data_IF_011507139591
#
_entry.id   IF_011507139591
#
_cell.length_a   1.000
_cell.length_b   1.000
_cell.length_c   1.000
_cell.angle_alpha   90.00
_cell.angle_beta   90.00
_cell.angle_gamma   90.00
#
_symmetry.space_group_name_H-M   'P 1'
#
loop_
_entity.id
_entity.type
_entity.pdbx_description
1 polymer ?
#
# COMPACT_ATOMS: atom_id res chain seq x y z
N UNK A 1 -12.29 8.69 -0.93
CA UNK A 1 -11.61 7.11 0.09
C UNK A 1 -11.20 7.89 1.46
N UNK A 2 -11.39 6.55 2.49
CA UNK A 2 -11.22 7.00 3.86
C UNK A 2 -10.18 6.29 4.34
N UNK A 3 -8.73 6.96 4.40
CA UNK A 3 -7.47 6.13 5.44
C UNK A 3 -7.84 5.97 6.85
N UNK A 4 -7.61 5.22 7.55
CA UNK A 4 -7.89 5.16 8.87
C UNK A 4 -6.72 4.18 9.68
N UNK A 5 -6.18 5.14 10.84
CA UNK A 5 -5.30 4.17 11.63
C UNK A 5 -5.80 3.72 12.79
N UNK A 6 -5.46 2.49 12.60
CA UNK A 6 -5.79 0.93 13.69
C UNK A 6 -4.43 0.10 14.76
N UNK A 7 -4.83 0.58 15.67
CA UNK A 7 -3.80 -0.42 16.59
C UNK A 7 -3.36 -1.68 15.95
N UNK A 8 -2.60 -2.35 15.57
CA UNK A 8 -1.64 -3.34 14.99
C UNK A 8 -1.81 -4.52 16.28
N UNK A 9 -2.55 -5.65 16.25
CA UNK A 9 -3.22 -6.47 17.26
C UNK A 9 -2.00 -7.70 16.84
N UNK A 10 -1.76 -7.67 16.01
CA UNK A 10 -1.05 -9.24 15.87
C UNK A 10 0.62 -8.62 14.96
N UNK A 11 1.49 -9.75 15.11
CA UNK A 11 2.75 -9.88 14.51
C UNK A 11 3.01 -9.98 12.63
N UNK A 12 1.90 -11.12 12.56
CA UNK A 12 1.82 -11.99 11.18
C UNK A 12 1.21 -11.60 10.33
N UNK A 13 1.53 -11.49 9.31
CA UNK A 13 0.16 -10.32 8.02
C UNK A 13 -0.81 -11.48 7.63
N UNK A 14 -0.61 -13.06 7.81
CA UNK A 14 -2.12 -13.33 8.00
C UNK A 14 -2.86 -12.95 9.00
N UNK A 15 -2.46 -12.94 10.37
CA UNK A 15 -3.40 -12.59 11.22
C UNK A 15 -4.13 -10.96 10.53
N UNK A 16 -3.23 -10.53 10.48
CA UNK A 16 -3.09 -8.89 10.08
C UNK A 16 -4.31 -8.86 8.94
N UNK A 17 -4.39 -9.62 8.19
CA UNK A 17 -5.04 -9.38 6.85
C UNK A 17 -6.54 -9.66 7.47
N UNK A 18 -6.47 -10.94 8.52
CA UNK A 18 -7.87 -11.36 9.06
C UNK A 18 -8.61 -10.23 10.03
N UNK A 19 -7.79 -9.82 10.83
CA UNK A 19 -7.89 -8.24 11.38
C UNK A 19 -8.56 -7.36 10.79
N UNK A 20 -7.99 -7.06 10.01
CA UNK A 20 -8.46 -5.77 9.12
C UNK A 20 -9.68 -5.83 8.12
N UNK A 21 -9.80 -7.47 7.89
CA UNK A 21 -11.23 -7.66 7.39
C UNK A 21 -12.54 -7.79 8.26
N UNK A 22 -11.88 -8.43 9.53
CA UNK A 22 -13.35 -8.00 10.60
C UNK A 22 -13.25 -6.38 10.93
N UNK A 23 -12.81 -5.17 10.88
CA UNK A 23 -13.02 -4.19 11.01
C UNK A 23 -14.63 -4.06 10.40
N UNK A 24 -14.52 -4.80 9.09
CA UNK A 24 -15.94 -4.47 8.28
C UNK A 24 -17.13 -5.19 8.38
N UNK A 25 -18.26 -5.02 7.88
CA UNK A 25 -19.37 -6.23 7.88
C UNK A 25 -18.97 -7.38 6.56
N UNK A 26 -19.49 -8.25 6.82
CA UNK A 26 -19.32 -9.46 6.16
C UNK A 26 -19.54 -9.28 4.82
N UNK A 27 -21.03 -8.76 4.61
CA UNK A 27 -21.05 -8.46 3.07
C UNK A 27 -20.43 -7.30 2.24
N UNK A 28 -19.50 -6.76 3.08
CA UNK A 28 -18.42 -5.73 1.93
C UNK A 28 -18.00 -6.18 1.68
N UNK A 29 -18.20 -6.08 0.29
CA UNK A 29 -17.42 -6.61 -0.84
C UNK A 29 -16.67 -5.36 -1.86
N UNK A 30 -16.16 -3.91 -1.25
CA UNK A 30 -15.23 -2.97 -1.66
C UNK A 30 -13.51 -3.77 -1.44
N UNK A 31 -13.07 -2.89 -2.20
CA UNK A 31 -11.20 -3.38 -1.86
C UNK A 31 -10.96 -2.64 -0.60
N UNK A 32 -10.72 -3.22 0.14
CA UNK A 32 -9.59 -2.65 1.40
C UNK A 32 -7.93 -3.04 1.01
N UNK A 33 -6.95 -1.51 1.18
CA UNK A 33 -5.71 -1.73 1.08
C UNK A 33 -5.45 -1.45 2.76
N UNK A 34 -4.24 -1.89 2.93
CA UNK A 34 -3.44 -1.23 4.37
C UNK A 34 -2.33 -1.71 4.05
N UNK A 35 -1.33 -0.84 5.13
CA UNK A 35 -0.02 -0.87 5.14
C UNK A 35 0.29 -1.23 6.60
N UNK A 36 1.09 -2.08 6.69
CA UNK A 36 1.46 -2.59 7.75
C UNK A 36 2.69 -1.75 8.78
N UNK A 37 2.53 -0.61 9.85
CA UNK A 37 3.74 -0.29 10.22
C UNK A 37 4.12 -0.29 11.65
N UNK A 38 5.03 -0.32 12.54
CA UNK A 38 5.21 -0.66 13.37
C UNK A 38 4.63 -1.39 14.58
N UNK A 39 3.65 -0.19 14.82
CA UNK A 39 2.42 -0.75 16.25
C UNK A 39 1.22 -0.38 15.62
N UNK A 40 0.89 0.33 14.56
CA UNK A 40 -0.73 0.54 13.53
C UNK A 40 -0.92 -0.14 12.13
N UNK A 41 -1.94 -0.43 11.79
CA UNK A 41 -2.17 -0.72 10.65
C UNK A 41 -2.71 0.61 9.97
N UNK A 42 -2.03 1.42 8.60
CA UNK A 42 -2.89 2.06 7.87
C UNK A 42 -3.54 1.42 6.89
N UNK A 43 -5.13 1.85 7.20
CA UNK A 43 -6.05 1.12 6.00
C UNK A 43 -6.87 1.88 5.21
N UNK A 44 -6.82 1.90 4.06
CA UNK A 44 -7.64 2.96 3.05
C UNK A 44 -8.87 2.19 1.83
N UNK A 45 -9.87 2.56 2.62
CA UNK A 45 -11.27 1.58 2.17
C UNK A 45 -12.13 2.76 2.38
N UNK A 46 -13.93 2.70 1.31
CA UNK A 46 -14.83 3.29 0.65
C UNK A 46 -15.77 3.79 2.55
N UNK A 47 -15.40 3.17 3.69
CA UNK A 47 -15.75 3.39 4.20
C UNK A 47 -15.06 2.99 5.59
N UNK A 48 -15.49 3.62 6.43
CA UNK A 48 -15.00 3.94 8.44
C UNK A 48 -14.82 2.38 8.54
N UNK A 49 -13.62 1.64 8.92
CA UNK A 49 -13.69 1.02 9.86
C UNK A 49 -14.34 0.57 10.69
N UNK A 50 -14.57 -0.38 11.38
CA UNK A 50 -15.59 -0.01 12.80
C UNK A 50 -14.88 -0.89 14.08
N UNK A 51 -14.93 -0.37 15.02
CA UNK A 51 -13.99 -1.49 16.20
C UNK A 51 -13.37 -0.21 17.42
N UNK A 52 -13.62 -0.93 18.51
CA UNK A 52 -12.01 -0.25 19.23
C UNK A 52 -11.32 0.14 19.05
N UNK A 53 -9.80 -0.41 18.31
CA UNK A 53 -8.96 -0.50 17.41
C UNK A 53 -8.45 0.56 16.43
N UNK A 54 -9.67 1.53 16.09
CA UNK A 54 -9.68 2.46 15.49
C UNK A 54 -9.44 3.57 15.97
N UNK A 55 -8.18 3.71 15.89
CA UNK A 55 -7.29 4.89 16.42
C UNK A 55 -8.07 6.63 15.70
N UNK A 56 -8.07 6.69 14.40
CA UNK A 56 -8.55 8.02 13.51
C UNK A 56 -8.87 7.40 12.13
N UNK A 57 -9.93 8.39 11.97
CA UNK A 57 -10.43 8.02 10.17
C UNK A 57 -10.31 9.28 9.71
N UNK A 58 -9.85 9.83 8.55
CA UNK A 58 -10.50 10.75 7.96
C UNK A 58 -10.29 10.35 6.28
N UNK A 59 -11.33 11.33 5.56
CA UNK A 59 -11.56 11.39 4.18
C UNK A 59 -10.36 12.11 3.18
N UNK A 60 -9.67 11.33 2.43
CA UNK A 60 -8.45 12.29 2.18
C UNK A 60 -9.15 12.80 0.89
N UNK A 61 -8.21 14.01 0.64
CA UNK A 61 -8.61 14.85 -0.85
C UNK A 61 -8.79 13.97 -1.53
N UNK A 62 -9.64 14.23 -3.28
CA UNK A 62 -9.45 13.92 -4.46
C UNK A 62 -8.02 14.69 -4.77
N UNK A 63 -7.49 15.53 -4.51
CA UNK A 63 -6.35 16.47 -4.59
C UNK A 63 -5.36 17.11 -4.07
N UNK A 64 -4.35 16.40 -4.53
CA UNK A 64 -2.78 16.86 -4.42
C UNK A 64 -2.15 17.90 -6.12
N UNK A 65 -1.42 18.91 -5.76
CA UNK A 65 -1.07 19.22 -6.87
C UNK A 65 0.63 19.49 -6.57
N UNK A 66 1.25 19.47 -7.67
CA UNK A 66 2.76 19.87 -7.85
C UNK A 66 3.47 18.44 -6.60
N UNK A 67 4.22 18.97 -6.21
CA UNK A 67 5.46 17.80 -5.49
C UNK A 67 4.91 17.32 -4.35
N UNK A 68 4.99 15.81 -4.53
CA UNK A 68 4.21 15.17 -3.43
C UNK A 68 5.63 13.81 -2.46
N UNK A 69 5.91 13.71 -1.55
CA UNK A 69 6.72 12.56 -1.08
C UNK A 69 5.50 11.57 -0.74
N UNK A 70 6.13 10.16 -0.55
CA UNK A 70 5.30 8.69 -0.59
C UNK A 70 6.08 7.53 -0.19
N UNK A 71 5.52 6.80 0.62
CA UNK A 71 6.26 5.46 0.67
C UNK A 71 4.77 4.47 0.13
N UNK A 72 5.73 3.24 -0.37
CA UNK A 72 5.42 2.55 -0.96
C UNK A 72 5.44 0.67 -0.33
N UNK A 73 4.99 0.35 0.11
CA UNK A 73 5.17 -1.23 0.61
C UNK A 73 4.90 -2.11 -0.63
N UNK A 74 5.58 -2.86 -1.32
CA UNK A 74 5.14 -3.49 -2.53
C UNK A 74 5.70 -5.24 -2.71
N UNK A 75 5.08 -5.77 -3.28
CA UNK A 75 5.89 -7.16 -3.62
C UNK A 75 6.12 -7.23 -5.71
N UNK A 76 6.66 -6.45 -5.86
CA UNK A 76 7.24 -6.49 -7.39
C UNK A 76 7.59 -7.97 -7.91
N UNK A 77 6.87 -8.24 -8.86
CA UNK A 77 6.91 -9.56 -9.63
C UNK A 77 6.75 -9.78 -11.09
N UNK A 78 7.51 -10.33 -11.92
CA UNK A 78 7.32 -10.13 -13.12
C UNK A 78 6.70 -11.67 -13.36
N UNK A 79 6.23 -12.04 -14.46
CA UNK A 79 5.08 -12.85 -14.81
C UNK A 79 5.63 -13.81 -16.16
N UNK A 80 6.61 -14.81 -16.05
CA UNK A 80 7.22 -15.53 -17.08
C UNK A 80 6.54 -17.07 -16.81
N UNK A 81 6.20 -17.57 -18.43
CA UNK A 81 5.54 -19.17 -18.46
C UNK A 81 4.47 -19.26 -17.20
N UNK A 82 3.58 -18.46 -17.39
CA UNK A 82 2.70 -18.21 -16.21
C UNK A 82 2.79 -18.54 -15.09
N UNK A 83 4.48 -18.16 -14.37
CA UNK A 83 4.61 -18.07 -13.24
C UNK A 83 5.17 -16.93 -12.71
N UNK A 84 4.78 -16.55 -11.11
CA UNK A 84 5.10 -15.26 -10.84
C UNK A 84 6.58 -15.21 -10.27
N UNK A 85 7.68 -14.54 -10.80
CA UNK A 85 8.62 -14.60 -10.41
C UNK A 85 9.49 -12.98 -9.39
N UNK A 86 9.89 -12.98 -8.05
CA UNK A 86 10.04 -11.32 -8.17
C UNK A 86 11.13 -11.44 -8.31
N UNK A 87 11.15 -9.47 -8.56
CA UNK A 87 12.33 -9.18 -8.92
C UNK A 87 12.74 -8.14 -7.39
N UNK A 88 14.38 -8.85 -7.54
CA UNK A 88 15.03 -8.12 -6.49
C UNK A 88 16.20 -7.24 -7.49
N UNK A 89 16.93 -7.55 -8.70
CA UNK A 89 17.74 -6.68 -8.76
C UNK A 89 17.08 -4.83 -8.75
N UNK A 90 17.84 -4.05 -8.27
CA UNK A 90 17.45 -2.77 -7.87
C UNK A 90 16.95 -2.03 -9.47
N UNK A 91 17.89 -1.75 -10.51
CA UNK A 91 17.46 -1.67 -11.94
C UNK A 91 16.00 -1.92 -12.03
N UNK A 92 15.94 -3.14 -12.15
CA UNK A 92 14.72 -3.32 -12.47
C UNK A 92 13.47 -3.08 -11.18
N UNK A 93 13.52 -3.48 -10.20
CA UNK A 93 13.11 -2.39 -8.98
C UNK A 93 12.63 -1.21 -9.41
N UNK A 94 13.58 -0.31 -10.31
CA UNK A 94 13.20 1.16 -10.34
C UNK A 94 11.89 1.53 -11.75
N UNK A 95 13.00 0.25 -13.06
CA UNK A 95 11.62 0.24 -13.75
C UNK A 95 9.97 -0.35 -13.17
N UNK A 96 10.27 -1.65 -12.64
CA UNK A 96 8.47 -1.88 -12.04
C UNK A 96 7.96 -0.41 -11.61
N UNK A 97 8.25 0.38 -10.38
CA UNK A 97 7.93 1.31 -10.29
C UNK A 97 7.45 2.12 -10.97
N UNK A 98 8.27 2.74 -11.73
CA UNK A 98 8.12 3.69 -13.18
C UNK A 98 6.89 3.17 -14.08
N UNK A 99 6.54 2.02 -14.25
CA UNK A 99 5.71 1.62 -15.18
C UNK A 99 4.59 0.89 -14.48
N UNK A 100 4.34 1.65 -13.09
CA UNK A 100 3.16 1.06 -12.10
C UNK A 100 2.37 2.45 -11.63
N UNK A 101 3.10 3.12 -11.55
CA UNK A 101 2.86 4.69 -11.30
C UNK A 101 2.92 5.99 -12.55
N UNK A 102 2.30 5.74 -13.78
CA UNK A 102 2.54 6.31 -15.03
C UNK A 102 1.67 7.81 -15.37
N UNK A 103 1.37 8.15 -13.91
CA UNK A 103 0.65 9.27 -13.72
C UNK A 103 1.32 10.36 -12.97
N UNK A 104 2.48 10.05 -12.13
CA UNK A 104 3.16 10.99 -11.63
C UNK A 104 4.94 10.77 -12.57
N UNK A 105 5.95 11.60 -12.27
CA UNK A 105 6.86 11.70 -12.48
C UNK A 105 7.92 11.58 -11.06
N UNK A 106 8.30 10.48 -10.99
CA UNK A 106 9.30 9.88 -9.82
C UNK A 106 10.41 10.97 -9.91
N UNK A 107 10.85 11.86 -9.14
CA UNK A 107 11.81 12.90 -9.13
C UNK A 107 13.14 12.22 -8.34
N UNK A 108 12.85 11.76 -7.69
CA UNK A 108 13.66 10.56 -6.39
C UNK A 108 12.90 9.71 -6.20
N UNK A 109 13.86 8.30 -6.08
CA UNK A 109 13.27 6.96 -5.00
C UNK A 109 14.73 6.42 -4.60
N UNK A 110 14.42 6.13 -3.20
CA UNK A 110 14.94 4.95 -2.43
C UNK A 110 14.51 3.62 -2.73
N UNK A 111 15.03 2.61 -2.49
CA UNK A 111 14.65 1.04 -2.63
C UNK A 111 15.12 0.20 -1.39
N UNK A 112 14.65 0.27 -0.84
CA UNK A 112 15.15 -0.97 0.76
C UNK A 112 15.41 -1.91 -0.53
N UNK A 113 16.56 -3.19 0.07
CA UNK A 113 16.48 -4.41 -0.15
C UNK A 113 15.22 -5.09 -0.07
N UNK A 114 15.01 -5.80 -0.86
CA UNK A 114 13.79 -7.07 -0.75
C UNK A 114 14.08 -8.14 0.40
N UNK A 115 12.81 -7.91 0.86
CA UNK A 115 12.96 -8.46 2.27
C UNK A 115 11.93 -9.87 2.65
N UNK A 116 12.13 -11.39 2.60
CA UNK A 116 11.00 -12.07 2.43
C UNK A 116 10.22 -11.85 3.52
N UNK A 117 8.84 -12.32 3.68
CA UNK A 117 7.99 -12.33 4.79
C UNK A 117 7.19 -13.16 4.42
N UNK A 118 6.62 -13.88 5.32
CA UNK A 118 6.51 -15.05 5.02
C UNK A 118 4.82 -14.76 5.89
N UNK A 119 3.68 -15.44 4.78
CA UNK A 119 2.50 -15.04 5.54
C UNK A 119 1.54 -16.56 5.73
N UNK A 120 2.15 -17.47 4.96
CA UNK A 120 1.66 -18.92 6.14
C UNK A 120 2.41 -20.25 5.11
N UNK A 121 2.52 -20.86 5.76
CA UNK A 121 3.39 -22.34 5.58
C UNK A 121 4.13 -22.36 4.20
N UNK A 122 3.18 -22.63 3.11
CA UNK A 122 3.76 -22.46 1.88
C UNK A 122 3.87 -21.33 0.71
N UNK A 123 4.02 -20.13 1.75
CA UNK A 123 3.24 -18.41 1.19
C UNK A 123 4.53 -17.87 1.40
N UNK A 124 5.61 -17.46 0.92
CA UNK A 124 6.56 -16.32 1.09
C UNK A 124 6.61 -15.26 0.13
N UNK A 125 6.58 -13.87 0.13
CA UNK A 125 6.41 -12.61 -0.52
C UNK A 125 7.30 -12.05 -0.15
N UNK A 126 7.94 -11.31 -1.36
CA UNK A 126 8.85 -9.84 -1.20
C UNK A 126 8.34 -8.80 -0.84
N UNK A 127 8.81 -8.54 -0.04
CA UNK A 127 8.53 -6.69 0.65
C UNK A 127 9.51 -5.83 0.34
N UNK A 128 9.27 -4.47 -0.89
CA UNK A 128 10.46 -3.87 -1.37
C UNK A 128 9.10 -2.56 -0.69
N UNK A 129 9.94 -1.94 0.20
CA UNK A 129 9.90 -0.34 0.36
C UNK A 129 10.40 0.80 -0.78
N UNK A 130 9.30 1.47 -1.58
CA UNK A 130 10.07 2.28 -2.19
C UNK A 130 9.73 3.83 -1.14
N UNK A 131 10.53 5.07 -1.34
CA UNK A 131 9.94 6.21 -0.80
C UNK A 131 10.75 7.20 -1.17
N UNK A 132 10.11 8.16 -1.20
CA UNK A 132 11.01 9.27 -2.27
C UNK A 132 9.91 10.46 -2.76
N UNK A 133 10.37 11.41 -3.54
CA UNK A 133 10.02 12.33 -3.89
C UNK A 133 9.16 12.16 -5.70
N UNK A 134 7.95 12.64 -5.55
CA UNK A 134 7.09 12.68 -7.26
C UNK A 134 6.46 13.89 -7.68
N UNK A 135 6.58 14.11 -8.75
CA UNK A 135 5.53 15.03 -9.20
C UNK A 135 4.77 14.77 -10.09
N UNK A 136 3.62 15.15 -9.79
CA UNK A 136 2.10 14.63 -9.94
C UNK A 136 1.52 15.82 -11.04
N UNK A 137 1.16 14.51 -12.06
CA UNK A 137 1.07 15.09 -13.59
C UNK A 137 -1.02 15.51 -13.34
N UNK A 138 -0.94 14.13 -13.35
CA UNK A 138 -2.32 13.77 -13.41
C UNK A 138 -3.10 13.34 -12.04
N UNK A 139 -3.64 14.65 -11.26
CA UNK A 139 -4.65 14.14 -10.07
C UNK A 139 -5.54 13.19 -9.94
N UNK A 140 -6.10 12.85 -10.60
CA UNK A 140 -7.20 12.23 -11.20
C UNK A 140 -6.63 10.66 -11.08
N UNK A 141 -6.05 10.58 -12.06
CA UNK A 141 -5.36 8.99 -12.55
C UNK A 141 -4.19 8.64 -11.35
N UNK A 142 -3.90 9.67 -10.49
CA UNK A 142 -2.81 9.16 -9.50
C UNK A 142 -4.07 8.85 -8.27
N UNK A 143 -5.52 9.38 -7.58
CA UNK A 143 -6.15 8.93 -6.99
C UNK A 143 -7.18 7.55 -7.24
N UNK A 144 -7.30 7.13 -8.48
CA UNK A 144 -8.02 5.86 -9.16
C UNK A 144 -6.38 5.41 -8.97
N UNK A 145 -5.43 5.32 -8.84
CA UNK A 145 -3.74 4.48 -8.99
C UNK A 145 -3.99 3.90 -7.17
N UNK A 146 -4.34 5.35 -6.42
CA UNK A 146 -3.97 4.96 -5.14
C UNK A 146 -5.06 3.82 -4.57
N UNK A 147 -6.52 4.50 -4.91
CA UNK A 147 -7.35 3.18 -4.66
C UNK A 147 -7.88 2.12 -5.32
N UNK A 148 -6.98 1.88 -6.08
CA UNK A 148 -7.23 0.77 -6.57
C UNK A 148 -5.93 -0.24 -6.10
N UNK A 149 -4.83 0.66 -5.73
CA UNK A 149 -3.55 0.11 -5.21
C UNK A 149 -2.74 -0.76 -6.11
N UNK A 150 -1.47 -0.84 -6.16
CA UNK A 150 -0.08 -0.77 -6.94
C UNK A 150 0.44 -2.25 -6.54
N UNK A 151 0.27 -3.36 -7.93
CA UNK A 151 0.97 -4.19 -7.97
C UNK A 151 0.23 -5.44 -7.50
N UNK A 152 0.41 -6.94 -7.12
CA UNK A 152 -0.03 -7.98 -6.24
C UNK A 152 -0.08 -8.22 -4.75
N UNK A 153 -0.68 -8.91 -4.19
CA UNK A 153 -0.61 -8.92 -2.93
C UNK A 153 -1.74 -7.99 -1.51
N UNK A 154 -2.13 -7.27 -2.83
CA UNK A 154 -3.04 -6.35 -1.91
C UNK A 154 -3.32 -6.88 -0.87
N UNK A 155 -4.06 -7.80 -0.49
CA UNK A 155 -4.60 -8.40 0.71
C UNK A 155 -3.73 -8.93 1.83
N UNK A 156 -2.70 -8.45 1.60
CA UNK A 156 -1.60 -8.88 2.99
C UNK A 156 -0.82 -7.54 3.21
N UNK A 157 -0.95 -6.68 2.78
CA UNK A 157 -1.09 -4.85 3.53
C UNK A 157 0.50 -4.38 2.44
N UNK A 158 0.38 -5.09 0.63
CA UNK A 158 1.03 -4.36 -0.58
C UNK A 158 0.15 -3.41 -0.94
N UNK A 159 1.20 -2.64 -1.47
CA UNK A 159 0.31 -2.04 -2.58
C UNK A 159 -0.33 -0.80 -2.72
N UNK A 160 -0.72 -0.28 -1.21
CA UNK A 160 -1.13 1.29 -0.69
C UNK A 160 -0.12 1.71 -0.58
N UNK A 161 -0.45 3.12 -1.88
CA UNK A 161 0.85 4.37 -1.72
C UNK A 161 0.17 5.02 -1.23
N UNK A 162 0.99 5.79 -0.12
CA UNK A 162 0.57 6.51 0.95
C UNK A 162 1.56 7.65 0.57
N UNK A 163 0.74 8.97 0.72
CA UNK A 163 1.49 10.53 0.39
C UNK A 163 1.54 11.02 2.17
N UNK A 164 2.68 11.78 2.32
CA UNK A 164 2.74 12.44 3.02
C UNK A 164 1.89 13.54 4.05
N UNK A 165 1.41 14.15 2.74
CA UNK A 165 0.14 14.70 3.40
C UNK A 165 -1.33 14.19 3.42
N UNK A 166 -1.44 12.70 2.98
CA UNK A 166 -2.17 11.81 3.86
C UNK A 166 -1.90 11.06 4.96
N UNK A 167 -0.78 10.97 5.46
CA UNK A 167 0.17 10.16 7.00
C UNK A 167 -0.21 12.01 7.89
N UNK A 168 -0.07 12.93 7.27
CA UNK A 168 0.23 14.04 8.34
C UNK A 168 -1.63 14.49 9.03
N UNK A 169 -2.62 13.76 8.18
CA UNK A 169 -4.00 14.02 8.42
C UNK A 169 -4.28 12.74 9.52
N UNK A 170 -3.74 11.70 9.35
CA UNK A 170 -3.47 11.02 10.85
C UNK A 170 -2.82 10.98 11.85
N UNK A 171 -1.96 11.71 12.04
CA UNK A 171 -1.28 12.03 13.18
C UNK A 171 -1.99 13.24 13.83
#
# INVERSE_FOLDING_TARGET
MILSLVHKKNADRYNIHRDVRSYFPENYNKRILFNVQDRHVIIASDTKPMGQHVVKSVEIPHFTQGTASFILDANPVVTRLNKRHAITEPSKLADWINRKIECVKITHCEIDHPTKVHIKKNVCLNLVRYYGKMQINDNEALYKTISKGIGPAKGFGFGLLLLNEHLSLLI
#
